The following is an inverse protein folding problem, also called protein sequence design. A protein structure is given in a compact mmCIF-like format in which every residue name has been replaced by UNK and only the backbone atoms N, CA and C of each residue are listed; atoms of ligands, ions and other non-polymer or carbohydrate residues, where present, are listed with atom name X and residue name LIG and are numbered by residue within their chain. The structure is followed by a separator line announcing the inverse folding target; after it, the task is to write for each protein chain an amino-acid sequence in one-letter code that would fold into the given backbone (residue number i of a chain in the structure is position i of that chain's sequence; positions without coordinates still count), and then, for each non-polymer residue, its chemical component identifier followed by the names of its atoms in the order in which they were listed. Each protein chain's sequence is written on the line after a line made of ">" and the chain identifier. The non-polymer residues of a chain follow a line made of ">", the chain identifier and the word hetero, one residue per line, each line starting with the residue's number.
data_IF_483830324220
#
_entry.id   IF_483830324220
#
_cell.length_a   1.000
_cell.length_b   1.000
_cell.length_c   1.000
_cell.angle_alpha   90.00
_cell.angle_beta   90.00
_cell.angle_gamma   90.00
#
_symmetry.space_group_name_H-M   'P 1'
#
loop_
_entity.id
_entity.type
_entity.pdbx_description
1 polymer ?
#
# COMPACT_ATOMS: atom_id res chain seq x y z
N UNK A 1 -71.57 -24.75 32.22
CA UNK A 1 -71.34 -23.84 32.09
C UNK A 1 -69.87 -23.73 30.59
N UNK A 2 -70.42 -24.01 30.01
CA UNK A 2 -69.19 -24.21 28.48
C UNK A 2 -68.64 -22.71 27.71
N UNK A 3 -67.69 -23.44 27.45
CA UNK A 3 -66.88 -22.81 25.94
C UNK A 3 -66.33 -21.04 26.14
N UNK A 4 -65.60 -20.73 25.84
CA UNK A 4 -65.13 -19.99 24.69
C UNK A 4 -63.70 -20.00 24.63
N UNK A 5 -63.23 -20.33 23.32
CA UNK A 5 -61.37 -20.50 22.71
C UNK A 5 -61.58 -19.60 21.63
N UNK A 6 -61.31 -18.60 21.70
CA UNK A 6 -60.80 -17.24 20.23
C UNK A 6 -58.98 -16.88 20.90
N UNK A 7 -58.44 -17.30 19.77
CA UNK A 7 -57.69 -17.60 18.71
C UNK A 7 -57.60 -15.75 17.96
N UNK A 8 -56.29 -15.49 17.39
CA UNK A 8 -56.61 -14.47 16.57
C UNK A 8 -55.92 -13.24 16.88
N UNK A 9 -54.66 -12.68 16.78
CA UNK A 9 -54.00 -11.44 16.61
C UNK A 9 -52.80 -11.07 16.74
N UNK A 10 -52.16 -11.18 14.97
CA UNK A 10 -51.36 -10.99 14.88
C UNK A 10 -50.31 -9.00 15.36
N UNK A 11 -49.50 -9.48 16.05
CA UNK A 11 -48.93 -7.98 16.37
C UNK A 11 -47.84 -7.81 15.52
N UNK A 12 -48.01 -7.41 13.75
CA UNK A 12 -46.89 -7.26 13.74
C UNK A 12 -46.61 -5.54 13.49
N UNK A 13 -44.86 -5.61 14.13
CA UNK A 13 -44.62 -3.96 14.80
C UNK A 13 -43.00 -4.10 14.17
N UNK A 14 -42.71 -3.12 13.39
CA UNK A 14 -41.20 -2.27 13.61
C UNK A 14 -39.96 -2.82 12.83
N UNK A 15 -39.85 -3.05 12.21
CA UNK A 15 -38.85 -2.47 10.89
C UNK A 15 -37.26 -2.34 11.44
N UNK A 16 -36.24 -3.25 11.32
CA UNK A 16 -34.88 -2.75 11.81
C UNK A 16 -33.97 -3.37 11.16
N UNK A 17 -34.59 -3.41 9.68
CA UNK A 17 -33.82 -3.22 8.54
C UNK A 17 -33.05 -1.68 8.29
N UNK A 18 -32.31 -1.07 9.13
CA UNK A 18 -31.91 0.60 8.69
C UNK A 18 -30.18 0.38 9.18
N UNK A 19 -29.35 -0.55 9.00
CA UNK A 19 -27.49 -0.38 9.24
C UNK A 19 -27.10 -0.05 7.85
N UNK A 20 -28.03 -0.41 6.41
CA UNK A 20 -27.97 0.53 5.31
C UNK A 20 -28.04 1.80 4.99
N UNK A 21 -28.49 2.86 5.29
CA UNK A 21 -29.03 3.90 5.02
C UNK A 21 -28.21 5.14 5.11
N UNK A 22 -27.50 4.78 7.04
CA UNK A 22 -26.56 5.88 7.48
C UNK A 22 -24.76 5.92 6.24
N UNK A 23 -24.74 4.08 6.21
CA UNK A 23 -23.17 4.06 6.05
C UNK A 23 -23.10 4.92 4.18
N UNK A 24 -24.59 4.67 3.85
CA UNK A 24 -24.76 5.54 2.02
C UNK A 24 -24.91 6.80 1.95
N UNK A 25 -25.17 6.91 3.10
CA UNK A 25 -25.18 8.79 3.28
C UNK A 25 -23.60 9.74 4.23
N UNK A 26 -23.04 8.63 4.68
CA UNK A 26 -21.47 9.29 4.94
C UNK A 26 -20.55 9.05 3.76
N UNK A 27 -21.15 7.81 2.94
CA UNK A 27 -20.23 7.69 1.70
C UNK A 27 -20.47 8.32 0.45
N UNK A 28 -22.03 9.20 0.46
CA UNK A 28 -22.26 10.07 -0.57
C UNK A 28 -21.80 11.61 0.15
N UNK A 29 -21.53 11.95 1.04
CA UNK A 29 -20.65 13.14 1.85
C UNK A 29 -19.60 13.24 1.29
N UNK A 30 -18.46 12.02 1.91
CA UNK A 30 -17.29 11.73 1.44
C UNK A 30 -16.94 11.84 0.81
N UNK A 31 -17.64 11.13 -0.52
CA UNK A 31 -17.68 11.20 -2.23
C UNK A 31 -17.54 12.34 -2.66
N UNK A 32 -18.84 13.28 -2.13
CA UNK A 32 -18.77 14.58 -2.18
C UNK A 32 -17.54 15.62 -1.92
N UNK A 33 -17.10 14.94 -0.94
CA UNK A 33 -15.93 16.17 -0.41
C UNK A 33 -14.58 15.84 -1.63
N UNK A 34 -14.33 13.97 -1.95
CA UNK A 34 -13.36 14.06 -2.57
C UNK A 34 -13.73 14.35 -4.05
N UNK A 35 -14.32 14.64 -4.61
CA UNK A 35 -15.49 14.94 -5.53
C UNK A 35 -14.54 16.26 -6.20
N UNK A 36 -14.66 17.31 -4.44
CA UNK A 36 -14.21 18.92 -4.49
C UNK A 36 -13.14 19.02 -4.65
N UNK A 37 -12.20 18.40 -3.51
CA UNK A 37 -10.94 18.51 -3.15
C UNK A 37 -10.15 17.76 -4.71
N UNK A 38 -10.71 16.57 -5.36
CA UNK A 38 -10.06 16.39 -6.90
C UNK A 38 -10.41 17.19 -7.98
N UNK A 39 -11.65 18.29 -8.04
CA UNK A 39 -11.44 19.52 -8.72
C UNK A 39 -9.90 20.48 -8.76
N UNK A 40 -10.59 20.70 -7.59
CA UNK A 40 -8.91 21.67 -7.01
C UNK A 40 -7.89 21.26 -7.35
N UNK A 41 -7.20 20.12 -7.34
CA UNK A 41 -5.77 19.55 -7.49
C UNK A 41 -5.69 19.38 -9.15
N UNK A 42 -7.05 18.80 -9.79
CA UNK A 42 -7.08 19.09 -11.60
C UNK A 42 -6.65 20.52 -11.85
N UNK A 43 -7.59 21.35 -11.35
CA UNK A 43 -7.23 22.92 -11.94
C UNK A 43 -5.83 23.04 -12.13
N UNK A 44 -5.47 23.05 -10.27
CA UNK A 44 -3.68 23.31 -10.50
C UNK A 44 -3.11 22.48 -11.19
N UNK A 45 -3.08 21.38 -11.70
CA UNK A 45 -2.37 20.04 -12.28
C UNK A 45 -2.17 21.01 -13.89
N UNK A 46 -3.96 20.84 -14.41
CA UNK A 46 -4.18 21.42 -15.78
C UNK A 46 -3.45 22.83 -15.88
N UNK A 47 -3.27 23.81 -15.10
CA UNK A 47 -2.47 24.91 -14.88
C UNK A 47 -0.91 24.56 -14.93
N UNK A 48 -0.31 23.71 -14.09
CA UNK A 48 0.91 23.71 -14.29
C UNK A 48 1.12 22.83 -15.41
N UNK A 49 0.48 22.01 -16.13
CA UNK A 49 0.59 21.35 -16.94
C UNK A 49 0.99 21.78 -18.52
N UNK A 50 0.08 23.15 -18.17
CA UNK A 50 0.11 23.72 -19.65
C UNK A 50 1.66 24.47 -19.69
N UNK A 51 2.46 25.14 -18.90
CA UNK A 51 3.62 25.34 -18.47
C UNK A 51 5.01 24.90 -18.64
N UNK A 52 5.02 23.53 -17.78
CA UNK A 52 5.73 22.30 -17.85
C UNK A 52 5.61 21.48 -18.93
N UNK A 53 4.64 20.94 -19.73
CA UNK A 53 4.31 20.46 -20.68
C UNK A 53 5.75 20.18 -21.60
N UNK A 54 6.00 21.53 -21.99
CA UNK A 54 7.19 21.24 -23.60
C UNK A 54 8.68 21.60 -22.74
N UNK A 55 9.03 21.94 -21.21
CA UNK A 55 10.05 21.35 -20.59
C UNK A 55 10.17 19.99 -20.13
N UNK A 56 8.85 19.68 -19.74
CA UNK A 56 9.12 18.03 -19.15
C UNK A 56 9.27 17.26 -21.04
N UNK A 57 8.42 17.62 -21.55
CA UNK A 57 9.04 16.76 -22.91
C UNK A 57 10.79 16.56 -23.10
N UNK A 58 11.34 18.02 -23.03
CA UNK A 58 12.52 17.86 -23.61
C UNK A 58 13.49 16.91 -22.40
N UNK A 59 12.71 16.96 -21.10
CA UNK A 59 13.92 16.23 -20.10
C UNK A 59 13.18 14.78 -20.23
N UNK A 60 12.00 14.61 -20.40
CA UNK A 60 11.64 13.19 -21.08
C UNK A 60 12.31 12.31 -21.71
N UNK A 61 12.72 13.24 -23.14
CA UNK A 61 13.05 12.18 -24.04
C UNK A 61 14.64 11.68 -23.33
N UNK A 62 15.36 13.18 -22.88
CA UNK A 62 16.95 12.58 -21.65
C UNK A 62 16.86 11.00 -20.95
N UNK A 63 15.45 11.02 -19.92
CA UNK A 63 15.04 10.60 -19.23
C UNK A 63 14.79 8.95 -19.27
N UNK A 64 13.70 9.26 -20.75
CA UNK A 64 13.88 8.18 -21.71
C UNK A 64 15.08 6.97 -22.45
N UNK A 65 15.84 7.80 -22.50
CA UNK A 65 16.99 7.55 -23.21
C UNK A 65 17.82 7.03 -21.63
N UNK A 66 18.00 7.04 -20.93
CA UNK A 66 18.71 6.98 -19.71
C UNK A 66 18.33 5.29 -19.20
N UNK A 67 16.97 5.60 -19.02
CA UNK A 67 16.10 4.49 -18.37
C UNK A 67 16.76 3.57 -19.24
N UNK A 68 15.96 3.28 -20.66
CA UNK A 68 16.38 2.46 -21.96
C UNK A 68 18.01 1.94 -21.75
N UNK A 69 18.54 2.00 -21.58
CA UNK A 69 20.26 1.60 -21.31
C UNK A 69 19.93 1.32 -20.22
N UNK A 70 19.76 1.60 -18.80
CA UNK A 70 19.67 0.77 -17.50
C UNK A 70 18.55 -0.10 -17.65
N UNK A 71 17.30 -0.06 -18.37
CA UNK A 71 16.53 -1.11 -18.48
C UNK A 71 17.00 -2.40 -19.41
N UNK A 72 18.33 -1.97 -20.65
CA UNK A 72 19.16 -3.13 -21.37
C UNK A 72 19.86 -3.79 -20.06
N UNK A 73 20.68 -2.93 -19.50
CA UNK A 73 21.92 -3.56 -19.01
C UNK A 73 21.16 -4.41 -17.50
N UNK A 74 20.10 -3.20 -16.93
CA UNK A 74 19.55 -4.65 -15.70
C UNK A 74 18.92 -5.91 -16.30
N UNK A 75 18.51 -5.60 -17.63
CA UNK A 75 17.59 -6.85 -17.69
C UNK A 75 18.23 -7.97 -18.64
N UNK A 76 19.51 -7.71 -18.85
CA UNK A 76 20.15 -8.52 -19.21
C UNK A 76 21.28 -9.71 -18.22
N UNK A 77 21.81 -8.59 -17.03
CA UNK A 77 21.64 -9.11 -15.92
C UNK A 77 20.69 -9.94 -14.96
N UNK A 78 19.40 -9.74 -15.19
CA UNK A 78 18.73 -9.88 -14.35
C UNK A 78 17.91 -11.45 -15.09
N UNK A 79 17.91 -11.45 -16.28
CA UNK A 79 17.96 -12.76 -16.85
C UNK A 79 19.10 -13.82 -16.98
N UNK A 80 20.29 -13.27 -16.87
CA UNK A 80 21.53 -14.25 -17.18
C UNK A 80 21.13 -14.96 -15.12
N UNK A 81 21.01 -14.26 -14.30
CA UNK A 81 20.68 -14.24 -12.65
C UNK A 81 19.71 -15.26 -12.68
N UNK A 82 18.32 -15.08 -13.23
CA UNK A 82 17.47 -15.55 -13.20
C UNK A 82 17.34 -16.86 -13.60
N UNK A 83 17.86 -17.33 -14.71
CA UNK A 83 17.91 -18.05 -15.08
C UNK A 83 18.97 -19.44 -14.11
N UNK A 84 20.05 -18.62 -13.61
CA UNK A 84 21.12 -19.39 -12.23
C UNK A 84 19.95 -19.92 -11.00
N UNK A 85 19.04 -18.98 -10.61
CA UNK A 85 18.50 -19.05 -9.38
C UNK A 85 17.12 -19.25 -9.44
N UNK A 86 16.56 -20.15 -10.67
CA UNK A 86 14.89 -20.30 -10.78
C UNK A 86 15.17 -21.38 -9.15
N UNK A 87 15.38 -21.96 -8.45
CA UNK A 87 15.44 -22.43 -6.88
C UNK A 87 14.83 -21.75 -5.69
N UNK A 88 15.08 -20.19 -5.99
CA UNK A 88 15.91 -19.57 -4.63
C UNK A 88 14.12 -18.82 -4.85
N UNK A 89 13.48 -18.71 -5.32
CA UNK A 89 11.82 -17.65 -5.61
C UNK A 89 11.12 -18.49 -4.63
N UNK A 90 10.48 -19.62 -4.17
CA UNK A 90 9.80 -20.55 -3.71
C UNK A 90 9.53 -19.90 -2.28
N UNK A 91 11.19 -19.66 -1.83
CA UNK A 91 10.90 -19.13 -0.35
C UNK A 91 10.40 -17.37 -0.23
N UNK A 92 10.78 -16.90 -1.41
CA UNK A 92 10.55 -15.02 -1.16
C UNK A 92 8.93 -15.10 -1.28
N UNK A 93 8.44 -15.97 -2.33
CA UNK A 93 6.94 -15.71 -2.54
C UNK A 93 5.92 -16.29 -1.32
N UNK A 94 6.60 -17.52 -0.78
CA UNK A 94 5.96 -17.96 0.54
C UNK A 94 5.72 -16.44 1.74
N UNK A 95 6.93 -15.62 1.84
CA UNK A 95 6.88 -14.55 2.49
C UNK A 95 5.88 -13.42 2.34
N UNK A 96 5.62 -13.46 1.14
CA UNK A 96 5.09 -12.52 0.40
C UNK A 96 3.62 -12.89 0.65
N UNK A 97 2.99 -14.19 0.47
CA UNK A 97 1.72 -14.90 0.60
C UNK A 97 1.25 -14.35 1.99
N UNK A 98 2.89 -14.98 2.90
CA UNK A 98 2.11 -14.46 4.58
C UNK A 98 2.01 -13.15 4.77
N UNK A 99 2.45 -11.98 4.29
CA UNK A 99 2.51 -10.85 4.50
C UNK A 99 0.73 -10.50 4.09
N UNK A 100 0.69 -10.76 2.93
CA UNK A 100 -0.91 -10.56 2.03
C UNK A 100 -1.65 -11.11 3.10
N UNK A 101 -1.66 -12.63 3.68
CA UNK A 101 -2.52 -12.88 4.27
C UNK A 101 -2.75 -12.20 5.82
N UNK A 102 -1.83 -11.88 6.26
CA UNK A 102 -1.89 -10.92 7.60
C UNK A 102 -2.22 -9.87 7.04
N UNK A 103 -2.26 -8.98 6.14
CA UNK A 103 -2.70 -7.73 5.93
C UNK A 103 -4.32 -7.87 5.30
N UNK A 104 -4.89 -9.18 5.09
CA UNK A 104 -6.06 -9.10 4.43
C UNK A 104 -6.56 -9.89 6.10
N UNK A 105 -6.38 -10.43 6.80
CA UNK A 105 -7.20 -10.46 8.28
C UNK A 105 -7.11 -9.04 8.63
N UNK A 106 -6.87 -7.63 8.68
CA UNK A 106 -6.98 -6.97 9.42
C UNK A 106 -7.79 -5.71 8.81
N UNK A 107 -8.62 -6.19 7.44
CA UNK A 107 -9.22 -5.54 5.78
C UNK A 107 -10.32 -6.04 6.24
N UNK A 108 -10.85 -7.49 6.61
CA UNK A 108 -11.97 -8.26 6.63
C UNK A 108 -12.79 -7.32 7.25
N UNK A 109 -12.55 -6.43 8.28
CA UNK A 109 -13.67 -6.21 9.34
C UNK A 109 -14.55 -4.42 8.66
N UNK A 110 -13.96 -4.01 7.86
CA UNK A 110 -14.02 -2.50 7.73
C UNK A 110 -14.70 -2.10 6.08
N UNK A 111 -14.91 -2.84 4.83
CA UNK A 111 -15.07 -2.21 3.59
C UNK A 111 -16.11 -2.52 2.84
N UNK A 112 -17.70 -2.57 2.83
CA UNK A 112 -18.36 -3.11 2.11
C UNK A 112 -18.46 -2.83 0.66
N UNK A 113 -17.94 -1.58 0.11
CA UNK A 113 -17.33 -1.53 -1.60
C UNK A 113 -16.33 -1.93 -2.16
N UNK A 114 -15.35 -2.61 -1.11
CA UNK A 114 -14.06 -3.36 -1.86
C UNK A 114 -14.90 -4.44 -2.15
N UNK A 115 -15.92 -5.35 -2.12
CA UNK A 115 -16.59 -7.12 -2.35
C UNK A 115 -16.44 -6.67 -3.72
N UNK A 116 -16.73 -5.96 -4.51
CA UNK A 116 -16.91 -5.53 -5.97
C UNK A 116 -15.82 -5.54 -7.12
N UNK A 117 -15.12 -4.39 -6.58
CA UNK A 117 -13.57 -4.55 -7.01
C UNK A 117 -12.67 -5.72 -6.65
N UNK A 118 -12.81 -6.07 -6.02
CA UNK A 118 -12.17 -7.29 -4.87
C UNK A 118 -12.31 -8.24 -5.71
N UNK A 119 -13.43 -8.90 -6.17
CA UNK A 119 -13.97 -9.71 -6.92
C UNK A 119 -13.30 -9.87 -8.25
N UNK A 120 -13.09 -8.57 -9.33
CA UNK A 120 -13.07 -8.16 -10.13
C UNK A 120 -11.20 -8.34 -9.94
N UNK A 121 -10.46 -7.92 -8.98
CA UNK A 121 -9.01 -8.13 -8.86
C UNK A 121 -8.64 -9.40 -8.49
N UNK A 122 -9.86 -10.25 -7.74
CA UNK A 122 -9.15 -11.91 -7.76
C UNK A 122 -8.99 -12.83 -8.82
N UNK A 123 -10.09 -11.89 -10.02
CA UNK A 123 -9.82 -12.67 -11.61
C UNK A 123 -8.47 -12.38 -11.76
N UNK A 124 -8.19 -11.49 -11.71
CA UNK A 124 -7.19 -10.59 -12.44
C UNK A 124 -5.74 -11.53 -12.16
N UNK A 125 -5.90 -11.82 -10.39
CA UNK A 125 -4.25 -12.15 -9.78
C UNK A 125 -4.54 -13.35 -10.41
N UNK A 126 -5.32 -14.64 -10.26
CA UNK A 126 -5.50 -15.70 -10.39
C UNK A 126 -4.17 -16.56 -12.12
N UNK A 127 -4.91 -15.14 -13.13
CA UNK A 127 -4.13 -14.92 -14.37
C UNK A 127 -3.16 -14.41 -14.74
N UNK A 128 -2.80 -13.98 -13.15
CA UNK A 128 -1.06 -13.19 -13.54
C UNK A 128 -0.27 -14.42 -12.61
N UNK A 129 -0.66 -15.00 -11.28
CA UNK A 129 -0.49 -16.36 -10.74
C UNK A 129 0.48 -17.30 -11.60
N UNK A 130 -0.65 -18.04 -12.89
CA UNK A 130 -0.35 -18.86 -13.55
C UNK A 130 0.65 -18.12 -14.88
N UNK A 131 0.90 -17.02 -15.15
CA UNK A 131 2.03 -16.61 -15.80
C UNK A 131 3.17 -16.63 -15.44
N UNK A 132 3.33 -16.25 -13.56
CA UNK A 132 4.41 -16.35 -13.40
C UNK A 132 4.88 -17.65 -12.60
N UNK A 133 4.33 -19.00 -12.44
CA UNK A 133 4.43 -19.94 -12.60
C UNK A 133 5.36 -21.02 -13.82
N UNK A 134 4.64 -20.36 -15.28
CA UNK A 134 5.12 -20.34 -16.30
C UNK A 134 6.19 -20.25 -16.78
N UNK A 135 7.12 -18.98 -15.79
CA UNK A 135 8.16 -18.23 -16.14
C UNK A 135 8.38 -17.20 -17.45
N UNK A 136 7.26 -17.09 -17.97
CA UNK A 136 7.11 -16.17 -19.18
C UNK A 136 7.23 -14.55 -18.48
N UNK A 137 8.69 -14.53 -18.17
CA UNK A 137 8.64 -12.74 -17.86
C UNK A 137 8.58 -11.86 -18.88
N UNK A 138 8.73 -12.88 -20.38
CA UNK A 138 8.50 -11.46 -21.39
C UNK A 138 6.99 -11.24 -21.69
N UNK A 139 6.04 -12.16 -21.27
CA UNK A 139 4.79 -11.91 -21.48
C UNK A 139 4.39 -10.85 -20.12
N UNK A 140 4.58 -11.01 -19.26
CA UNK A 140 4.47 -10.07 -18.16
C UNK A 140 4.87 -9.04 -18.69
N UNK A 141 6.07 -8.37 -18.62
CA UNK A 141 6.34 -7.12 -19.29
C UNK A 141 5.57 -7.10 -20.60
N UNK A 142 5.03 -7.77 -21.75
CA UNK A 142 4.01 -7.26 -22.54
C UNK A 142 2.72 -6.92 -22.08
N UNK A 143 2.14 -7.46 -20.76
CA UNK A 143 1.14 -6.83 -19.63
C UNK A 143 1.32 -6.27 -19.76
N UNK A 144 2.23 -5.78 -18.91
CA UNK A 144 2.59 -4.00 -18.14
C UNK A 144 2.46 -3.35 -18.94
N UNK A 145 3.13 -3.89 -20.47
CA UNK A 145 3.47 -2.43 -21.60
C UNK A 145 1.47 -1.87 -22.23
N UNK A 146 0.89 -3.13 -22.13
CA UNK A 146 -0.21 -3.30 -22.34
C UNK A 146 -1.51 -2.22 -21.99
N UNK A 147 -1.09 -2.38 -20.61
CA UNK A 147 -2.04 -1.85 -19.30
C UNK A 147 -1.77 -0.66 -19.79
N UNK A 148 -0.16 -0.07 -19.63
CA UNK A 148 0.33 1.43 -19.66
C UNK A 148 -0.35 1.94 -20.87
N UNK A 149 -0.23 1.51 -21.66
CA UNK A 149 -1.37 2.43 -23.02
C UNK A 149 -2.74 2.23 -23.19
N UNK A 150 -3.51 1.15 -22.46
CA UNK A 150 -5.22 1.18 -22.39
C UNK A 150 -5.20 2.28 -21.11
N UNK A 151 -4.21 2.43 -20.07
CA UNK A 151 -4.67 3.04 -18.97
C UNK A 151 -3.58 4.21 -18.32
N UNK A 152 -3.62 4.77 -19.15
CA UNK A 152 -2.31 6.07 -19.03
C UNK A 152 -2.15 6.67 -17.63
N UNK A 153 -3.39 7.13 -17.20
CA UNK A 153 -3.74 7.70 -16.08
C UNK A 153 -3.39 6.69 -14.61
N UNK A 154 -4.15 5.36 -14.95
CA UNK A 154 -3.79 4.85 -13.59
C UNK A 154 -2.52 4.20 -13.97
N UNK A 155 -1.60 3.90 -14.42
CA UNK A 155 -0.16 3.42 -14.69
C UNK A 155 0.70 4.64 -14.20
N UNK A 156 0.52 5.75 -14.34
CA UNK A 156 1.20 7.11 -13.96
C UNK A 156 1.06 7.06 -12.57
N UNK A 157 -0.31 7.16 -12.13
CA UNK A 157 -0.81 6.86 -10.40
C UNK A 157 0.20 5.80 -9.77
N UNK A 158 0.20 4.45 -10.07
CA UNK A 158 0.78 3.81 -9.64
C UNK A 158 2.11 3.87 -9.70
N UNK A 159 2.56 4.46 -11.05
CA UNK A 159 3.95 4.57 -10.83
C UNK A 159 5.16 5.50 -10.18
N UNK A 160 3.87 6.40 -9.23
CA UNK A 160 3.99 7.91 -8.25
C UNK A 160 3.81 7.22 -6.66
N UNK A 161 3.12 6.23 -6.87
CA UNK A 161 3.26 5.62 -5.30
C UNK A 161 4.33 4.36 -5.39
N UNK A 162 4.55 3.74 -6.32
CA UNK A 162 5.68 2.89 -5.96
C UNK A 162 7.19 3.60 -5.85
N UNK A 163 6.95 5.04 -6.57
CA UNK A 163 8.67 5.52 -6.21
C UNK A 163 8.41 6.27 -5.10
N UNK A 164 7.29 6.96 -4.80
CA UNK A 164 7.40 6.80 -2.86
C UNK A 164 7.78 5.64 -2.17
N UNK A 165 6.94 4.92 -2.64
CA UNK A 165 6.80 3.88 -1.85
C UNK A 165 8.71 3.43 -1.64
N UNK A 166 8.98 3.51 -2.89
CA UNK A 166 10.17 2.74 -2.85
C UNK A 166 11.54 4.03 -1.76
N UNK A 167 11.31 5.52 -2.40
CA UNK A 167 12.46 6.02 -2.00
C UNK A 167 11.50 6.06 0.02
N UNK A 168 10.87 5.91 0.67
CA UNK A 168 9.98 5.60 1.94
C UNK A 168 10.65 4.14 2.38
N UNK A 169 11.03 3.13 1.11
CA UNK A 169 11.48 1.91 2.20
C UNK A 169 12.77 2.12 2.21
N UNK A 170 13.55 2.71 1.25
CA UNK A 170 15.24 3.14 1.60
C UNK A 170 15.45 4.06 2.87
N UNK A 171 14.60 5.12 2.56
CA UNK A 171 14.67 5.56 3.86
C UNK A 171 14.41 5.13 5.21
N UNK A 172 13.73 4.22 5.48
CA UNK A 172 13.38 3.19 6.62
C UNK A 172 14.36 2.28 6.70
N UNK A 173 15.12 1.73 5.38
CA UNK A 173 15.55 1.02 5.89
C UNK A 173 17.15 1.05 6.52
N UNK A 174 17.22 2.55 6.04
CA UNK A 174 18.40 3.32 6.65
C UNK A 174 18.67 3.45 7.92
N UNK A 175 17.29 3.55 8.97
CA UNK A 175 16.86 3.57 10.19
C UNK A 175 16.99 2.66 10.99
N UNK A 176 17.45 1.31 10.28
CA UNK A 176 17.25 -0.09 11.11
C UNK A 176 19.08 -0.44 11.49
N UNK A 177 19.99 1.06 11.15
CA UNK A 177 21.26 0.61 11.82
C UNK A 177 21.41 1.69 12.94
N UNK A 178 20.43 1.09 14.37
CA UNK A 178 21.18 1.71 15.34
C UNK A 178 22.11 0.91 15.59
N UNK A 179 23.49 1.05 16.35
CA UNK A 179 24.56 0.67 16.89
C UNK A 179 24.04 0.09 18.32
N UNK A 180 23.65 -0.79 19.09
CA UNK A 180 23.20 -1.28 19.92
C UNK A 180 24.50 -1.12 20.52
N UNK A 181 24.58 0.18 21.15
CA UNK A 181 26.15 0.66 22.02
C UNK A 181 25.34 0.47 23.11
N UNK A 182 25.50 -1.07 23.90
CA UNK A 182 25.92 -1.62 24.99
C UNK A 182 26.26 -0.96 26.25
N UNK A 183 24.98 -1.06 26.77
CA UNK A 183 24.64 -0.18 28.12
C UNK A 183 25.56 -0.71 29.11
N UNK A 184 26.87 0.18 29.44
CA UNK A 184 27.75 0.19 30.35
C UNK A 184 27.53 0.42 31.40
N UNK A 185 26.99 -0.39 31.95
CA UNK A 185 26.29 -0.38 33.50
C UNK A 185 27.01 0.53 34.59
N UNK A 186 25.98 1.83 34.77
CA UNK A 186 26.19 2.47 35.71
C UNK A 186 25.90 2.11 37.33
N UNK A 187 27.25 1.39 37.88
CA UNK A 187 27.51 0.92 39.39
C UNK A 187 28.28 2.62 39.75
N UNK A 188 28.28 3.28 40.72
CA UNK A 188 27.79 3.35 41.86
C UNK A 188 28.87 3.34 42.81
N UNK A 189 28.90 4.41 42.88
CA UNK A 189 29.70 4.91 44.55
C UNK A 189 29.90 6.17 43.68
N UNK A 190 30.40 7.51 44.67
CA UNK A 190 29.57 7.75 46.49
C UNK A 190 30.01 8.47 47.07
N UNK A 191 29.28 9.67 46.69
CA UNK A 191 30.11 11.88 46.84
C UNK A 191 30.76 11.22 48.11
N UNK A 192 31.47 11.76 48.01
CA UNK A 192 32.11 13.48 49.09
C UNK A 192 31.51 13.74 50.58
N UNK A 193 32.03 13.10 51.50
CA UNK A 193 31.79 13.63 52.62
C UNK A 193 32.78 14.78 53.39
N UNK A 194 32.52 15.75 52.76
CA UNK A 194 33.56 16.94 53.47
C UNK A 194 33.32 17.35 55.07
N UNK A 195 33.96 15.88 55.87
CA UNK A 195 33.71 16.20 57.17
C UNK A 195 35.14 17.85 57.83
N UNK A 196 34.45 18.09 58.24
CA UNK A 196 34.60 20.20 59.26
C UNK A 196 36.27 19.73 59.98
N UNK A 197 36.83 21.20 59.84
CA UNK A 197 38.02 21.77 60.29
C UNK A 197 37.52 21.78 61.53
N UNK A 198 38.45 21.33 62.61
CA UNK A 198 38.16 21.23 64.51
C UNK A 198 39.02 22.57 64.61
N UNK A 199 38.64 23.74 65.40
CA UNK A 199 39.21 24.58 65.68
C UNK A 199 38.87 24.60 67.52
N UNK A 200 39.41 24.38 67.85
CA UNK A 200 39.70 24.95 69.50
C UNK A 200 40.78 24.05 70.31
N UNK A 201 41.48 25.68 71.03
CA UNK A 201 41.82 25.84 72.48
C UNK A 201 43.49 25.19 72.22
#
# INVERSE_FOLDING_TARGET
>A
MAEQIEKTGNGAGGTRSQPLKSVKKEAETMAGQAANAGRDIKDRVVGLAEETVDAARAKADDLAGAAREFASEAGETIKQRANAQREAGADYIGGIADAIRRASHEFDNDVPIAGVYMRKAANKVEEISDTVQRGDISDLVKGVQDFARRQPTAFLGLAVLAGFGAVRFLKSSSSSAEPSYRTASHDGGGDDNRGYRDDSK
#
